data_IF_674320304504
#
_entry.id   IF_674320304504
#
_cell.length_a   1.000
_cell.length_b   1.000
_cell.length_c   1.000
_cell.angle_alpha   90.00
_cell.angle_beta   90.00
_cell.angle_gamma   90.00
#
_symmetry.space_group_name_H-M   'P 1'
#
loop_
_entity.id
_entity.type
_entity.pdbx_description
1 polymer ?
#
# COMPACT_ATOMS: atom_id res chain seq x y z
N UNK A 1 21.09 4.45 -64.32
CA UNK A 1 20.30 4.59 -63.94
C UNK A 1 19.78 5.39 -62.82
N UNK A 2 20.17 6.56 -62.56
CA UNK A 2 20.12 7.23 -61.27
C UNK A 2 18.59 8.11 -61.42
N UNK A 3 17.91 7.62 -60.17
CA UNK A 3 16.40 8.17 -60.01
C UNK A 3 16.85 8.95 -58.68
N UNK A 4 16.99 10.56 -59.07
CA UNK A 4 16.56 11.42 -58.01
C UNK A 4 15.21 11.86 -57.61
N UNK A 5 14.92 11.06 -56.01
CA UNK A 5 13.90 11.71 -56.05
C UNK A 5 13.79 12.93 -55.08
N UNK A 6 13.16 14.42 -55.55
CA UNK A 6 12.90 15.02 -54.51
C UNK A 6 11.75 14.97 -53.53
N UNK A 7 12.21 15.23 -52.77
CA UNK A 7 11.17 15.04 -51.41
C UNK A 7 11.05 16.91 -50.64
N UNK A 8 9.44 16.86 -50.67
CA UNK A 8 9.21 18.12 -50.12
C UNK A 8 9.61 18.20 -48.79
N UNK A 9 10.19 18.87 -48.17
CA UNK A 9 10.26 19.45 -46.50
C UNK A 9 9.15 19.53 -45.54
N UNK A 10 7.97 19.53 -46.27
CA UNK A 10 6.56 19.69 -45.60
C UNK A 10 5.95 18.33 -44.94
N UNK A 11 6.08 17.34 -45.62
CA UNK A 11 5.69 15.85 -45.84
C UNK A 11 6.30 15.11 -44.71
N UNK A 12 7.65 15.38 -44.03
CA UNK A 12 8.24 14.86 -42.86
C UNK A 12 7.75 14.56 -41.52
N UNK A 13 6.69 15.25 -41.31
CA UNK A 13 6.42 15.65 -40.07
C UNK A 13 5.01 15.12 -39.35
N UNK A 14 4.44 14.14 -40.60
CA UNK A 14 3.18 13.65 -40.02
C UNK A 14 3.47 11.97 -39.88
N UNK A 15 4.55 11.59 -39.26
CA UNK A 15 4.57 10.14 -39.47
C UNK A 15 5.25 9.92 -37.74
N UNK A 16 5.09 11.07 -37.19
CA UNK A 16 5.35 10.58 -35.41
C UNK A 16 4.46 10.44 -34.48
N UNK A 17 3.29 10.21 -35.01
CA UNK A 17 1.99 10.34 -34.24
C UNK A 17 0.70 9.34 -34.25
N UNK A 18 1.49 7.95 -34.60
CA UNK A 18 0.78 6.66 -35.29
C UNK A 18 2.10 5.45 -35.18
N UNK A 19 2.28 5.53 -33.69
CA UNK A 19 2.93 4.37 -32.86
C UNK A 19 2.08 4.23 -31.36
N UNK A 20 1.37 4.14 -31.81
CA UNK A 20 0.28 3.91 -30.30
C UNK A 20 0.01 2.51 -30.78
N UNK A 21 0.01 1.46 -29.76
CA UNK A 21 -0.57 0.06 -29.57
C UNK A 21 0.16 -0.85 -29.98
N UNK A 22 1.10 -1.98 -29.56
CA UNK A 22 1.69 -2.96 -29.75
C UNK A 22 2.84 -3.26 -29.24
N UNK A 23 2.90 -3.42 -28.11
CA UNK A 23 4.34 -3.72 -27.25
C UNK A 23 4.47 -3.89 -26.00
N UNK A 24 3.55 -3.91 -25.20
CA UNK A 24 3.79 -4.40 -24.04
C UNK A 24 3.05 -5.50 -22.67
N UNK A 25 2.04 -6.33 -23.30
CA UNK A 25 1.49 -7.17 -23.08
C UNK A 25 2.41 -8.71 -22.68
N UNK A 26 3.74 -8.71 -23.42
CA UNK A 26 4.50 -10.16 -23.50
C UNK A 26 5.57 -10.13 -22.21
N UNK A 27 5.72 -8.74 -21.34
CA UNK A 27 6.90 -8.94 -20.68
C UNK A 27 6.40 -9.72 -18.98
N UNK A 28 5.34 -9.62 -18.38
CA UNK A 28 4.76 -10.26 -17.49
C UNK A 28 4.27 -11.79 -17.25
N UNK A 29 4.34 -12.42 -17.95
CA UNK A 29 4.19 -14.10 -18.07
C UNK A 29 5.36 -15.08 -17.52
N UNK A 30 6.61 -15.18 -18.30
CA UNK A 30 7.75 -15.05 -18.32
C UNK A 30 8.48 -15.06 -17.32
N UNK A 31 8.31 -14.66 -15.87
CA UNK A 31 9.10 -14.37 -15.29
C UNK A 31 8.12 -15.35 -13.74
N UNK A 32 7.39 -16.33 -14.22
CA UNK A 32 6.53 -16.39 -13.03
C UNK A 32 6.98 -18.37 -13.37
N UNK A 33 7.33 -19.02 -14.87
CA UNK A 33 7.78 -20.48 -15.09
C UNK A 33 9.08 -20.50 -14.89
N UNK A 34 9.89 -20.04 -14.50
CA UNK A 34 11.02 -20.83 -13.65
C UNK A 34 11.75 -20.35 -12.76
N UNK A 35 10.65 -21.09 -11.53
CA UNK A 35 11.19 -21.68 -10.10
C UNK A 35 10.91 -22.71 -9.68
N UNK A 36 11.04 -24.22 -10.67
CA UNK A 36 11.14 -24.97 -10.08
C UNK A 36 12.34 -26.09 -10.68
N UNK A 37 13.25 -25.91 -9.36
CA UNK A 37 14.62 -26.55 -9.29
C UNK A 37 15.59 -26.39 -8.02
N UNK A 38 15.14 -26.62 -6.89
CA UNK A 38 16.34 -27.65 -6.35
C UNK A 38 16.06 -27.94 -5.08
N UNK A 39 15.61 -29.30 -4.43
CA UNK A 39 15.30 -29.74 -3.21
C UNK A 39 16.31 -30.05 -2.75
N UNK A 40 17.51 -29.00 -1.58
CA UNK A 40 18.38 -29.29 -0.63
C UNK A 40 18.00 -30.17 0.37
N UNK A 41 17.95 -31.05 1.14
CA UNK A 41 17.27 -31.19 2.56
C UNK A 41 18.59 -31.01 3.37
N UNK A 42 17.95 -30.06 4.56
CA UNK A 42 18.63 -30.18 5.63
C UNK A 42 17.26 -30.43 6.43
N UNK A 43 17.39 -31.47 7.00
CA UNK A 43 16.54 -31.19 8.39
C UNK A 43 17.07 -30.20 10.12
N UNK A 44 16.28 -29.18 10.43
CA UNK A 44 16.50 -29.12 11.11
C UNK A 44 14.81 -29.93 12.17
N UNK A 45 14.94 -30.61 13.24
CA UNK A 45 13.48 -30.58 13.99
C UNK A 45 13.01 -29.10 14.81
N UNK A 46 11.59 -29.23 14.71
CA UNK A 46 10.77 -28.72 15.57
C UNK A 46 10.24 -27.26 14.24
N UNK A 47 9.68 -28.02 13.58
CA UNK A 47 8.39 -26.83 12.70
C UNK A 47 6.83 -27.73 12.87
N UNK A 48 6.39 -28.45 13.95
CA UNK A 48 5.31 -28.41 14.33
C UNK A 48 4.26 -26.87 14.91
N UNK A 49 4.22 -26.13 13.93
CA UNK A 49 2.63 -24.85 14.06
C UNK A 49 2.51 -24.28 12.62
N UNK A 50 3.12 -24.06 12.25
CA UNK A 50 2.79 -23.49 10.91
C UNK A 50 1.85 -23.83 9.78
N UNK A 51 0.48 -24.18 10.16
CA UNK A 51 -0.21 -24.47 9.46
C UNK A 51 -0.37 -23.08 8.42
N UNK A 52 -0.71 -23.70 7.30
CA UNK A 52 -0.82 -22.79 6.05
C UNK A 52 -2.09 -21.61 5.69
N UNK A 53 -2.04 -21.08 6.90
CA UNK A 53 -3.15 -20.27 7.14
C UNK A 53 -2.62 -18.85 6.80
N UNK A 54 -3.09 -18.47 5.47
CA UNK A 54 -2.71 -17.16 5.19
C UNK A 54 -3.02 -16.23 6.45
N UNK A 55 -2.18 -15.43 6.26
CA UNK A 55 -2.31 -14.48 7.83
C UNK A 55 -3.55 -13.39 7.16
N UNK A 56 -4.66 -12.43 8.53
CA UNK A 56 -5.21 -12.22 8.68
C UNK A 56 -4.84 -10.65 9.09
N UNK A 57 -5.90 -9.45 8.87
CA UNK A 57 -5.53 -8.19 9.25
C UNK A 57 -5.35 -8.23 11.41
N UNK A 58 -6.33 -9.02 12.15
CA UNK A 58 -6.35 -9.65 13.18
C UNK A 58 -4.88 -10.01 13.59
N UNK A 59 -4.07 -10.76 13.24
CA UNK A 59 -2.83 -11.58 13.03
C UNK A 59 -1.94 -10.29 13.25
N UNK A 60 -1.97 -9.18 12.63
CA UNK A 60 -0.57 -8.70 12.54
C UNK A 60 -1.28 -7.55 13.29
N UNK A 61 -2.03 -7.01 13.08
CA UNK A 61 -2.79 -5.32 13.28
C UNK A 61 -2.74 -5.25 15.05
N UNK A 62 -2.84 -4.19 15.71
CA UNK A 62 -3.53 -4.75 17.02
C UNK A 62 -4.78 -4.13 16.85
N UNK A 63 -5.81 -5.07 18.40
CA UNK A 63 -7.20 -4.38 18.40
C UNK A 63 -6.67 -2.61 18.86
N UNK A 64 -7.74 -1.72 18.32
CA UNK A 64 -7.59 0.09 18.80
C UNK A 64 -8.83 0.62 19.53
N UNK A 65 -9.17 1.12 20.29
CA UNK A 65 -10.31 1.57 21.00
C UNK A 65 -10.11 3.24 20.81
N UNK A 66 -11.50 3.84 20.42
CA UNK A 66 -11.66 5.57 20.09
C UNK A 66 -10.99 6.14 21.20
N UNK A 67 -11.55 5.41 22.15
CA UNK A 67 -10.91 5.71 23.98
C UNK A 67 -9.42 6.14 23.70
N UNK A 68 -8.66 5.84 23.14
CA UNK A 68 -7.24 6.04 23.65
C UNK A 68 -6.98 7.02 22.51
N UNK A 69 -7.58 7.98 21.72
CA UNK A 69 -7.05 9.12 21.07
C UNK A 69 -8.15 10.21 21.39
N UNK A 70 -9.23 10.34 22.28
CA UNK A 70 -9.63 11.04 22.37
C UNK A 70 -8.96 12.61 22.64
N UNK A 71 -8.00 12.21 23.36
CA UNK A 71 -7.26 13.66 23.71
C UNK A 71 -6.01 14.52 22.67
N UNK A 72 -6.49 13.93 21.56
CA UNK A 72 -5.68 13.92 20.69
C UNK A 72 -6.40 14.83 19.61
N UNK A 73 -7.76 15.24 20.38
CA UNK A 73 -9.20 15.95 19.51
C UNK A 73 -8.37 17.39 20.06
N UNK A 74 -8.05 18.49 19.35
CA UNK A 74 -7.90 19.79 19.24
C UNK A 74 -9.09 20.42 19.19
N UNK A 75 -9.04 21.60 19.77
CA UNK A 75 -10.22 22.80 20.16
C UNK A 75 -9.58 24.04 19.55
N UNK A 76 -10.09 24.57 18.53
CA UNK A 76 -9.31 25.67 17.30
C UNK A 76 -10.71 26.87 17.23
N UNK A 77 -10.78 27.62 17.91
CA UNK A 77 -11.89 28.61 17.55
C UNK A 77 -12.95 28.18 18.09
N UNK A 78 -13.26 27.42 18.85
CA UNK A 78 -14.58 26.67 19.56
C UNK A 78 -14.71 25.34 19.11
N UNK A 79 -14.01 24.89 17.32
CA UNK A 79 -14.27 24.16 16.69
C UNK A 79 -13.42 22.55 17.05
N UNK A 80 -14.01 21.92 17.17
CA UNK A 80 -13.12 20.58 17.09
C UNK A 80 -12.32 20.02 15.80
N UNK A 81 -11.22 20.04 15.93
CA UNK A 81 -10.49 19.39 14.88
C UNK A 81 -9.27 18.40 14.96
N UNK A 82 -9.16 17.37 13.98
CA UNK A 82 -8.17 16.15 14.53
C UNK A 82 -7.50 16.58 13.26
N UNK A 83 -5.88 16.20 13.00
CA UNK A 83 -4.80 16.28 12.41
C UNK A 83 -3.91 15.63 11.70
N UNK A 84 -2.91 16.25 12.09
CA UNK A 84 -1.48 15.06 12.12
C UNK A 84 -0.93 14.93 12.93
N UNK A 85 -1.07 15.39 14.37
CA UNK A 85 -0.87 14.97 15.71
C UNK A 85 -1.35 13.93 16.05
N UNK A 86 -2.95 13.22 15.65
CA UNK A 86 -3.28 12.41 15.61
C UNK A 86 -3.29 11.12 14.55
N UNK A 87 -2.80 11.53 13.44
CA UNK A 87 -2.21 10.96 12.74
C UNK A 87 -0.22 10.23 13.07
N UNK A 88 0.13 11.49 13.44
CA UNK A 88 1.28 10.46 14.51
C UNK A 88 1.67 9.78 15.48
N UNK A 89 0.45 10.11 16.32
CA UNK A 89 0.38 9.42 17.47
C UNK A 89 -0.09 7.87 17.33
N UNK A 90 -1.28 8.38 16.27
CA UNK A 90 -1.49 6.58 16.04
C UNK A 90 -0.69 5.86 15.09
N UNK A 91 -0.02 6.37 14.51
CA UNK A 91 0.83 5.36 13.82
C UNK A 91 2.22 5.06 14.36
N UNK A 92 2.71 5.61 15.81
CA UNK A 92 3.60 5.24 16.48
C UNK A 92 3.43 4.58 16.97
N UNK A 93 1.45 4.31 17.54
CA UNK A 93 0.94 3.23 18.44
C UNK A 93 1.07 2.16 17.63
N UNK A 94 0.60 1.93 16.65
CA UNK A 94 0.30 0.83 15.88
C UNK A 94 1.41 0.06 15.30
N UNK A 95 2.72 1.03 15.25
CA UNK A 95 3.74 0.27 14.79
C UNK A 95 4.76 -0.63 16.23
N UNK A 96 3.74 0.11 17.24
CA UNK A 96 4.83 -0.47 18.66
C UNK A 96 3.99 -1.21 18.97
N UNK A 97 2.76 -1.71 18.53
CA UNK A 97 1.97 -2.30 19.44
C UNK A 97 1.89 -3.94 18.34
N UNK A 98 2.55 -3.50 16.56
CA UNK A 98 1.98 -5.00 16.15
C UNK A 98 2.83 -6.17 16.40
N UNK A 99 1.32 -7.45 15.97
CA UNK A 99 1.93 -8.75 17.01
C UNK A 99 2.63 -9.41 16.65
N UNK A 100 3.52 -9.07 15.62
CA UNK A 100 4.72 -9.84 14.26
C UNK A 100 6.08 -9.22 14.23
N UNK A 101 6.98 -9.66 14.35
CA UNK A 101 8.29 -9.29 14.70
C UNK A 101 8.95 -9.10 13.18
N UNK A 102 8.30 -9.39 12.20
CA UNK A 102 9.03 -9.70 10.81
C UNK A 102 7.60 -8.88 9.50
N UNK A 103 8.59 -8.85 8.30
CA UNK A 103 8.05 -8.09 7.05
C UNK A 103 8.32 -6.72 7.65
N UNK A 104 7.19 -6.31 6.35
CA UNK A 104 7.50 -4.80 6.20
C UNK A 104 6.04 -3.79 6.19
N UNK A 105 6.35 -2.87 6.83
CA UNK A 105 5.09 -1.88 7.13
C UNK A 105 5.30 -0.97 5.99
N UNK A 106 4.30 -0.45 5.30
CA UNK A 106 3.91 0.82 4.95
C UNK A 106 2.41 1.66 5.35
N UNK A 107 2.61 2.76 5.41
CA UNK A 107 1.35 3.66 5.85
C UNK A 107 1.23 5.13 4.67
N UNK A 108 -0.03 5.23 4.63
CA UNK A 108 -0.85 6.49 4.01
C UNK A 108 -1.83 6.77 4.91
N UNK A 109 -1.77 8.56 4.47
CA UNK A 109 -2.96 9.14 5.15
C UNK A 109 -3.74 10.41 4.12
N UNK A 110 -5.01 9.89 4.47
CA UNK A 110 -5.47 11.23 3.99
C UNK A 110 -6.25 12.13 4.99
N UNK A 111 -6.31 13.11 4.98
CA UNK A 111 -7.00 13.90 5.70
C UNK A 111 -8.12 15.24 4.68
N UNK A 112 -9.51 14.22 5.22
CA UNK A 112 -10.24 14.98 4.46
C UNK A 112 -11.27 16.38 4.72
N UNK A 113 -11.04 16.33 5.75
CA UNK A 113 -11.62 17.41 6.63
C UNK A 113 -11.03 17.85 8.12
N UNK A 114 -10.69 18.94 8.62
CA UNK A 114 -10.43 18.65 10.18
C UNK A 114 -11.20 17.68 10.47
N UNK A 115 -11.89 17.42 10.85
CA UNK A 115 -12.82 16.27 11.00
C UNK A 115 -12.89 14.99 10.62
N UNK A 116 -12.29 14.66 9.75
CA UNK A 116 -12.27 13.29 9.13
C UNK A 116 -11.20 12.70 8.61
N UNK A 117 -10.77 11.98 8.80
CA UNK A 117 -8.93 11.24 8.38
C UNK A 117 -9.08 9.82 7.88
N UNK A 118 -8.46 9.27 7.06
CA UNK A 118 -8.65 7.82 6.66
C UNK A 118 -6.71 7.63 7.00
N UNK A 119 -6.50 6.59 7.09
CA UNK A 119 -5.07 6.01 7.54
C UNK A 119 -5.19 4.24 7.06
N UNK A 120 -4.55 3.95 6.31
CA UNK A 120 -4.08 2.84 5.75
C UNK A 120 -2.82 2.22 5.69
N UNK A 121 -2.50 0.94 6.63
CA UNK A 121 -1.34 0.29 6.47
C UNK A 121 -1.51 -0.74 5.57
N UNK A 122 -0.29 -1.29 5.02
CA UNK A 122 -0.28 -2.38 4.03
C UNK A 122 1.17 -3.13 5.02
N UNK A 123 0.86 -4.35 5.48
CA UNK A 123 1.82 -5.28 5.75
C UNK A 123 2.26 -5.72 5.13
N UNK A 124 3.42 -6.33 4.26
CA UNK A 124 4.22 -7.59 3.35
C UNK A 124 5.32 -8.37 3.66
N UNK A 125 5.46 -9.40 3.61
CA UNK A 125 6.77 -10.75 3.97
C UNK A 125 6.52 -11.30 2.12
N UNK A 126 7.55 -11.64 1.83
CA UNK A 126 7.46 -12.56 0.50
C UNK A 126 6.57 -12.25 -0.15
N UNK A 127 5.51 -13.06 -0.60
CA UNK A 127 4.55 -12.81 -1.66
C UNK A 127 3.11 -12.45 -0.62
N UNK A 128 3.30 -12.25 0.40
CA UNK A 128 1.95 -11.72 1.58
C UNK A 128 2.02 -10.09 1.17
N UNK A 129 0.68 -9.87 1.27
CA UNK A 129 0.39 -8.58 1.59
C UNK A 129 -0.76 -8.63 2.39
N UNK A 130 -1.40 -7.67 3.98
CA UNK A 130 -2.45 -7.56 4.32
C UNK A 130 -2.46 -6.42 4.38
N UNK A 131 -3.71 -5.64 4.18
CA UNK A 131 -4.04 -4.37 4.63
C UNK A 131 -5.15 -4.35 5.43
N UNK A 132 -4.91 -3.23 6.21
CA UNK A 132 -5.83 -2.73 7.16
C UNK A 132 -6.23 -1.17 7.04
N UNK A 133 -7.39 -0.77 7.49
CA UNK A 133 -8.04 0.99 6.63
C UNK A 133 -8.66 1.23 8.05
N UNK A 134 -8.45 2.83 8.60
CA UNK A 134 -8.81 3.60 9.65
C UNK A 134 -9.60 4.65 9.24
N UNK A 135 -10.38 4.78 9.70
CA UNK A 135 -11.53 5.64 9.61
C UNK A 135 -11.68 6.49 11.15
N UNK A 136 -11.05 8.06 10.88
CA UNK A 136 -11.26 8.74 12.18
C UNK A 136 -12.42 9.46 11.70
N UNK A 137 -13.31 10.01 12.60
CA UNK A 137 -14.25 10.76 12.06
C UNK A 137 -15.08 11.30 13.75
N UNK A 138 -15.07 12.61 13.38
CA UNK A 138 -15.96 13.51 15.02
C UNK A 138 -17.23 12.97 14.35
N UNK A 139 -18.03 13.25 15.57
CA UNK A 139 -19.44 13.26 15.37
C UNK A 139 -19.92 13.90 16.75
N UNK A 140 -20.65 14.76 16.28
CA UNK A 140 -21.58 15.45 17.30
C UNK A 140 -22.39 14.98 17.93
N UNK A 141 -21.97 14.20 19.21
CA UNK A 141 -23.68 13.58 20.17
C UNK A 141 -24.74 14.60 20.05
N UNK A 142 -25.77 14.15 19.73
CA UNK A 142 -27.34 14.85 20.19
C UNK A 142 -27.35 14.17 20.98
N UNK A 143 -27.15 15.57 22.27
CA UNK A 143 -27.61 15.50 23.23
C UNK A 143 -29.20 15.91 23.66
#
# INVERSE_FOLDING_TARGET
MKIKLKLNKKILFISLGVITSLAIIASLTTFFVIKNKQKTEIKSDDDTLFSNSKLEAKDIFPIIYASDYYDLIEIENGHAKIGEKLVAAFVKDIISKITISYGDIKFNYKIKTDQEIFIEFVWFHQDEEVSQNYHFKLKKDNI
#
